data_IF_143587777860
#
_entry.id   IF_143587777860
#
_cell.length_a   1.000
_cell.length_b   1.000
_cell.length_c   1.000
_cell.angle_alpha   90.00
_cell.angle_beta   90.00
_cell.angle_gamma   90.00
#
_symmetry.space_group_name_H-M   'P 1'
#
loop_
_entity.id
_entity.type
_entity.pdbx_description
1 polymer ?
#
# COMPACT_ATOMS: atom_id res chain seq x y z
N UNK A 1 45.91 60.57 -1.99
CA UNK A 1 46.95 59.48 -2.47
C UNK A 1 47.27 57.98 -1.72
N UNK A 2 47.44 56.91 -2.70
CA UNK A 2 46.78 55.80 -1.57
C UNK A 2 47.94 54.94 -1.16
N UNK A 3 48.17 53.77 -0.33
CA UNK A 3 48.78 52.71 -0.37
C UNK A 3 48.35 51.22 -0.52
N UNK A 4 48.32 50.83 -1.75
CA UNK A 4 47.73 49.40 -1.83
C UNK A 4 48.58 48.71 -0.98
N UNK A 5 47.94 47.92 0.02
CA UNK A 5 48.83 46.57 0.37
C UNK A 5 47.92 45.15 -0.63
N UNK A 6 48.91 44.59 -1.07
CA UNK A 6 48.25 43.80 -1.39
C UNK A 6 48.62 41.96 -0.77
N UNK A 7 48.26 41.35 -0.56
CA UNK A 7 48.18 40.05 0.24
C UNK A 7 47.70 38.86 -0.60
N UNK A 8 48.35 38.23 -1.40
CA UNK A 8 48.09 36.74 -1.97
C UNK A 8 48.39 35.93 -0.95
N UNK A 9 47.86 34.99 -0.51
CA UNK A 9 48.60 33.69 0.54
C UNK A 9 47.38 32.50 -0.16
N UNK A 10 48.12 31.34 -0.36
CA UNK A 10 47.67 30.09 -1.53
C UNK A 10 47.01 29.41 0.01
N UNK A 11 46.85 27.98 -0.33
CA UNK A 11 46.51 26.80 1.06
C UNK A 11 45.16 26.84 1.17
N UNK A 12 43.89 25.98 1.18
CA UNK A 12 44.25 24.30 0.51
C UNK A 12 43.65 23.99 1.99
N UNK A 13 42.15 24.31 1.33
CA UNK A 13 41.74 22.76 2.55
C UNK A 13 40.40 21.85 1.27
N UNK A 14 41.49 20.78 1.91
CA UNK A 14 40.79 19.43 1.68
C UNK A 14 39.16 19.05 2.38
N UNK A 15 38.21 19.45 1.36
CA UNK A 15 37.24 18.72 1.75
C UNK A 15 37.37 17.28 1.66
N UNK A 16 37.39 16.69 2.40
CA UNK A 16 37.05 15.28 2.98
C UNK A 16 35.39 15.06 2.11
N UNK A 17 35.30 14.49 1.38
CA UNK A 17 34.02 13.86 0.94
C UNK A 17 33.94 12.66 1.93
N UNK A 18 33.16 12.77 3.11
CA UNK A 18 32.09 12.28 4.29
C UNK A 18 31.29 11.05 3.34
N UNK A 19 31.95 10.26 2.79
CA UNK A 19 31.15 8.99 2.42
C UNK A 19 30.22 8.20 3.74
N UNK A 20 29.05 9.37 4.03
CA UNK A 20 28.13 8.01 4.88
C UNK A 20 28.01 6.83 3.81
N UNK A 21 28.58 6.23 4.28
CA UNK A 21 28.65 4.49 4.25
C UNK A 21 27.16 4.35 5.19
N UNK A 22 26.32 3.90 3.96
CA UNK A 22 24.65 3.52 4.36
C UNK A 22 24.98 1.70 4.69
N UNK A 23 25.41 1.82 6.06
CA UNK A 23 25.30 0.53 6.29
C UNK A 23 23.95 -0.31 6.53
N UNK A 24 23.61 -1.09 5.23
CA UNK A 24 22.83 -1.93 4.89
C UNK A 24 22.99 -2.71 6.52
N UNK A 25 22.32 -2.72 7.38
CA UNK A 25 21.80 -3.80 8.51
C UNK A 25 21.01 -4.62 8.15
N UNK A 26 21.48 -5.49 6.85
CA UNK A 26 20.51 -6.30 6.56
C UNK A 26 20.89 -7.72 7.70
N UNK A 27 20.27 -7.57 8.66
CA UNK A 27 20.34 -8.32 9.43
C UNK A 27 19.23 -9.12 8.82
N UNK A 28 19.50 -10.35 8.61
CA UNK A 28 18.24 -11.15 7.98
C UNK A 28 17.54 -11.61 8.95
N UNK A 29 16.62 -11.15 8.78
CA UNK A 29 15.51 -11.61 10.35
C UNK A 29 15.18 -12.99 9.78
N UNK A 30 14.99 -13.96 10.92
CA UNK A 30 15.30 -15.29 10.89
C UNK A 30 13.39 -15.31 10.45
N UNK A 31 13.05 -16.46 9.68
CA UNK A 31 11.94 -16.18 9.40
C UNK A 31 10.85 -16.93 10.22
N UNK A 32 9.72 -16.64 10.89
CA UNK A 32 9.50 -16.55 12.09
C UNK A 32 9.24 -17.76 12.27
N UNK A 33 9.38 -18.53 13.40
CA UNK A 33 9.49 -19.87 13.96
C UNK A 33 8.26 -20.95 13.58
N UNK A 34 7.05 -19.95 13.50
CA UNK A 34 6.08 -20.56 13.28
C UNK A 34 5.21 -20.80 11.77
N UNK A 35 6.20 -20.00 10.99
CA UNK A 35 5.78 -20.03 9.46
C UNK A 35 5.35 -21.38 8.57
N UNK A 36 4.15 -21.13 8.48
CA UNK A 36 3.12 -22.34 8.25
C UNK A 36 4.26 -23.61 7.44
N UNK A 37 4.54 -24.84 7.27
CA UNK A 37 5.02 -25.73 6.54
C UNK A 37 4.44 -25.67 5.33
N UNK A 38 5.17 -25.97 3.99
CA UNK A 38 5.19 -24.87 2.73
C UNK A 38 3.62 -25.30 2.08
N UNK A 39 3.00 -24.14 2.26
CA UNK A 39 2.15 -24.54 1.80
C UNK A 39 1.48 -24.56 0.12
N UNK A 40 1.09 -25.50 -0.23
CA UNK A 40 0.84 -26.06 -1.51
C UNK A 40 -0.15 -25.47 -2.46
N UNK A 41 0.38 -24.75 -2.97
CA UNK A 41 -0.72 -23.70 -4.00
C UNK A 41 -1.44 -24.69 -4.60
N UNK A 42 -2.88 -24.40 -5.04
CA UNK A 42 -3.30 -24.94 -6.52
C UNK A 42 -2.87 -24.62 -7.65
N UNK A 43 -2.86 -24.72 -8.80
CA UNK A 43 -2.49 -24.96 -10.31
C UNK A 43 -3.00 -23.42 -10.82
N UNK A 44 -4.67 -23.34 -10.43
CA UNK A 44 -5.65 -22.31 -10.33
C UNK A 44 -6.03 -21.55 -8.76
N UNK A 45 -6.17 -20.40 -8.62
CA UNK A 45 -6.80 -19.52 -7.91
C UNK A 45 -7.86 -18.35 -8.05
N UNK A 46 -8.49 -18.10 -7.03
CA UNK A 46 -9.10 -17.51 -7.37
C UNK A 46 -8.75 -16.31 -6.69
N UNK A 47 -8.21 -15.03 -7.00
CA UNK A 47 -7.85 -13.95 -5.90
C UNK A 47 -8.66 -12.64 -6.14
N UNK A 48 -9.26 -12.12 -5.05
CA UNK A 48 -10.17 -10.90 -4.97
C UNK A 48 -9.56 -10.09 -4.30
N UNK A 49 -9.85 -8.72 -4.59
CA UNK A 49 -9.51 -7.84 -3.73
C UNK A 49 -10.69 -7.01 -3.21
N UNK A 50 -11.32 -7.20 -2.07
CA UNK A 50 -12.12 -6.89 -1.38
C UNK A 50 -12.44 -5.36 -0.49
N UNK A 51 -11.37 -5.17 0.10
CA UNK A 51 -11.31 -3.87 0.78
C UNK A 51 -10.00 -3.02 0.60
N UNK A 52 -10.20 -2.02 0.65
CA UNK A 52 -8.85 -0.79 1.00
C UNK A 52 -8.49 -0.08 2.76
N UNK A 53 -7.34 0.50 3.01
CA UNK A 53 -7.41 1.70 3.68
C UNK A 53 -6.81 2.23 3.53
N UNK A 54 -6.83 3.91 3.48
CA UNK A 54 -6.45 4.73 2.87
C UNK A 54 -6.37 5.82 3.82
N UNK A 55 -4.86 6.13 3.93
CA UNK A 55 -4.52 7.70 4.70
C UNK A 55 -5.66 8.21 5.05
N UNK A 56 -5.58 9.19 6.15
CA UNK A 56 -6.75 10.34 6.48
C UNK A 56 -6.64 11.36 5.93
N UNK A 57 -5.68 11.83 5.21
CA UNK A 57 -5.02 12.41 4.63
C UNK A 57 -4.03 12.21 3.17
N UNK A 58 -3.82 13.42 2.50
CA UNK A 58 -2.54 13.53 1.06
C UNK A 58 -1.29 13.87 1.93
N UNK A 59 -0.14 12.99 1.63
CA UNK A 59 1.11 13.29 1.82
C UNK A 59 1.94 14.30 2.91
N UNK A 60 0.97 15.59 1.99
CA UNK A 60 1.19 16.72 2.68
C UNK A 60 0.79 16.96 3.88
N UNK A 61 -0.69 16.45 4.42
CA UNK A 61 -1.59 16.08 4.90
C UNK A 61 -2.74 17.19 4.83
N UNK A 62 -2.58 18.29 3.53
CA UNK A 62 -4.04 18.62 3.16
C UNK A 62 -5.38 17.78 3.51
N UNK A 63 -6.55 17.82 3.32
CA UNK A 63 -7.40 16.96 2.91
C UNK A 63 -7.55 16.54 1.86
N UNK A 64 -8.61 15.44 1.52
CA UNK A 64 -8.94 14.78 0.41
C UNK A 64 -10.22 15.51 -0.62
N UNK A 65 -10.97 15.80 -0.04
CA UNK A 65 -11.75 17.04 -0.69
C UNK A 65 -11.76 17.92 0.06
N UNK A 66 -12.03 19.37 -0.35
CA UNK A 66 -12.56 20.51 0.32
C UNK A 66 -13.36 20.35 1.58
N UNK A 67 -13.00 21.20 2.29
CA UNK A 67 -13.57 21.43 3.86
C UNK A 67 -13.46 20.62 4.84
N UNK A 68 -12.45 20.21 4.56
CA UNK A 68 -11.64 19.15 5.73
C UNK A 68 -10.41 20.01 6.38
N UNK A 69 -9.94 19.38 7.45
CA UNK A 69 -8.73 20.20 8.42
C UNK A 69 -8.11 19.74 7.56
N UNK A 70 -6.63 20.61 7.54
CA UNK A 70 -5.07 19.72 7.35
C UNK A 70 -4.62 19.51 8.32
N UNK A 71 -3.70 18.12 8.22
CA UNK A 71 -2.63 17.38 9.37
C UNK A 71 -1.81 18.68 9.69
N UNK A 72 -1.62 18.07 10.76
CA UNK A 72 0.30 18.92 10.85
C UNK A 72 1.09 17.58 10.51
N UNK A 73 2.16 17.75 10.13
CA UNK A 73 3.46 17.19 9.90
C UNK A 73 3.39 16.22 11.08
N UNK A 74 3.55 16.13 12.46
CA UNK A 74 3.38 15.41 13.25
C UNK A 74 2.65 14.35 13.63
N UNK A 75 0.80 14.88 13.06
CA UNK A 75 0.19 13.95 13.19
C UNK A 75 0.04 12.85 11.83
N UNK A 76 0.62 13.59 11.08
CA UNK A 76 0.74 12.64 9.69
C UNK A 76 1.43 11.53 10.01
N UNK A 77 2.61 11.67 10.32
CA UNK A 77 4.14 10.74 10.91
C UNK A 77 3.50 9.90 12.45
N UNK A 78 2.63 10.58 13.23
CA UNK A 78 2.08 9.49 13.94
C UNK A 78 1.17 8.77 13.43
N UNK A 79 0.28 8.82 12.76
CA UNK A 79 -0.43 7.77 11.72
C UNK A 79 0.38 7.65 10.84
N UNK A 80 1.08 7.16 10.30
CA UNK A 80 1.86 6.73 9.35
C UNK A 80 2.56 5.48 10.42
N UNK A 81 3.32 6.15 11.60
CA UNK A 81 3.94 4.78 12.53
C UNK A 81 2.66 4.08 13.45
N UNK A 82 1.28 4.31 13.68
CA UNK A 82 0.44 3.93 13.58
C UNK A 82 0.11 2.63 12.44
N UNK A 83 0.08 3.11 11.54
CA UNK A 83 -0.24 1.77 10.43
C UNK A 83 1.06 0.74 10.22
N UNK A 84 2.13 1.79 10.00
CA UNK A 84 3.55 0.54 10.02
C UNK A 84 3.76 -0.40 11.56
N UNK A 85 3.18 0.11 12.82
CA UNK A 85 3.20 -0.82 13.73
C UNK A 85 1.84 -1.99 13.37
N UNK A 86 0.62 -1.45 12.92
CA UNK A 86 -0.11 -2.48 12.57
C UNK A 86 0.23 -3.56 12.17
N UNK A 87 0.92 -2.91 10.59
CA UNK A 87 1.40 -3.89 10.06
C UNK A 87 2.44 -5.13 9.85
N UNK A 88 3.12 -4.91 11.56
CA UNK A 88 4.12 -5.65 12.51
C UNK A 88 3.29 -6.79 13.17
N UNK A 89 1.94 -6.45 13.21
CA UNK A 89 1.13 -7.42 14.24
C UNK A 89 0.49 -8.30 13.08
N UNK A 90 1.05 -8.08 11.97
CA UNK A 90 0.18 -9.11 10.78
C UNK A 90 0.88 -10.90 10.97
N UNK A 91 1.52 -10.85 11.84
CA UNK A 91 2.00 -12.91 11.66
C UNK A 91 0.75 -13.78 12.01
N UNK A 92 -0.56 -13.74 12.16
CA UNK A 92 -1.01 -14.41 12.57
C UNK A 92 -2.91 -13.95 12.26
N UNK A 93 -3.25 -12.91 13.02
CA UNK A 93 -4.31 -12.49 13.79
C UNK A 93 -4.96 -11.16 12.85
N UNK A 94 -5.70 -11.99 11.70
CA UNK A 94 -6.57 -11.53 10.58
C UNK A 94 -7.33 -10.38 11.00
N UNK A 95 -8.12 -10.59 12.33
CA UNK A 95 -9.20 -10.14 12.86
C UNK A 95 -8.72 -9.02 13.46
N UNK A 96 -7.34 -8.88 14.07
CA UNK A 96 -6.98 -7.58 15.13
C UNK A 96 -6.63 -6.73 14.27
N UNK A 97 -6.22 -6.94 12.78
CA UNK A 97 -5.85 -6.36 11.94
C UNK A 97 -6.95 -5.03 11.68
N UNK A 98 -8.48 -5.42 11.23
CA UNK A 98 -9.12 -5.24 11.05
C UNK A 98 -9.81 -3.96 12.20
N UNK A 99 -9.67 -4.39 13.34
CA UNK A 99 -10.23 -3.80 14.33
C UNK A 99 -9.25 -2.60 14.85
N UNK A 100 -7.72 -2.93 14.20
CA UNK A 100 -6.67 -1.95 14.39
C UNK A 100 -6.64 -1.22 13.78
N UNK A 101 -6.77 -1.00 12.52
CA UNK A 101 -7.10 0.06 11.57
C UNK A 101 -8.35 0.99 11.91
N UNK A 102 -9.58 0.10 12.53
CA UNK A 102 -10.73 0.76 12.63
C UNK A 102 -10.67 1.82 13.75
N UNK A 103 -9.61 1.19 15.04
CA UNK A 103 -9.47 1.97 16.17
C UNK A 103 -8.96 3.34 15.69
N UNK A 104 -7.80 3.20 14.58
CA UNK A 104 -7.22 4.71 13.82
C UNK A 104 -8.00 5.48 13.41
N UNK A 105 -8.80 4.99 12.57
CA UNK A 105 -10.45 5.89 12.20
C UNK A 105 -11.28 6.42 13.46
N UNK A 106 -11.36 5.94 14.00
CA UNK A 106 -11.99 6.07 15.64
C UNK A 106 -11.98 7.38 15.91
N UNK A 107 -10.48 7.88 16.01
CA UNK A 107 -9.77 9.07 16.67
C UNK A 107 -10.98 10.42 16.50
N UNK A 108 -11.25 11.42 16.52
CA UNK A 108 -11.91 12.46 16.98
C UNK A 108 -11.19 13.59 15.45
N UNK A 109 -10.32 13.48 15.63
CA UNK A 109 -9.76 14.27 14.64
C UNK A 109 -9.82 13.79 13.04
N UNK A 110 -9.36 12.35 13.24
CA UNK A 110 -10.08 12.02 12.02
C UNK A 110 -11.28 12.20 11.42
N UNK A 111 -12.13 11.38 11.91
CA UNK A 111 -13.69 11.75 12.42
C UNK A 111 -14.03 12.76 11.44
N UNK A 112 -13.43 14.24 11.72
CA UNK A 112 -13.45 15.08 10.99
C UNK A 112 -13.28 16.01 9.88
N UNK A 113 -12.07 14.66 9.09
CA UNK A 113 -11.56 15.27 8.07
C UNK A 113 -12.75 14.44 6.73
N UNK A 114 -12.26 15.20 5.49
CA UNK A 114 -12.56 15.02 4.53
C UNK A 114 -12.17 13.87 3.88
N UNK A 115 -13.32 12.43 3.70
CA UNK A 115 -13.19 11.25 3.18
C UNK A 115 -12.90 10.49 2.12
N UNK A 116 -12.08 10.30 1.20
CA UNK A 116 -12.10 10.30 -0.74
C UNK A 116 -12.67 9.61 -0.99
N UNK A 117 -13.09 10.00 -1.54
CA UNK A 117 -13.90 9.13 -3.03
C UNK A 117 -13.34 7.87 -3.85
N UNK A 118 -12.77 7.09 -3.42
CA UNK A 118 -11.81 5.94 -3.87
C UNK A 118 -12.71 4.78 -4.98
N UNK A 119 -11.77 5.30 -6.27
CA UNK A 119 -12.07 4.57 -7.67
C UNK A 119 -10.88 4.04 -8.32
N UNK A 120 -10.85 3.12 -9.36
CA UNK A 120 -9.35 3.03 -9.92
C UNK A 120 -9.46 1.46 -10.55
N UNK A 121 -8.53 0.82 -10.64
CA UNK A 121 -8.73 -0.31 -11.14
C UNK A 121 -7.50 -1.53 -10.21
N UNK A 122 -8.19 -2.72 -11.10
CA UNK A 122 -6.83 -3.56 -10.70
C UNK A 122 -6.39 -4.47 -12.21
N UNK A 123 -5.11 -4.89 -12.12
CA UNK A 123 -4.79 -5.52 -13.43
C UNK A 123 -3.43 -6.89 -12.58
N UNK A 124 -3.68 -7.88 -12.92
CA UNK A 124 -3.38 -9.04 -12.58
C UNK A 124 -2.40 -9.37 -14.05
N UNK A 125 -1.19 -10.12 -13.73
CA UNK A 125 -0.25 -10.00 -14.53
C UNK A 125 0.25 -11.34 -14.00
N UNK A 126 -0.05 -12.43 -14.48
CA UNK A 126 0.31 -14.10 -14.43
C UNK A 126 1.80 -13.97 -14.40
N UNK A 127 2.34 -13.74 -15.30
CA UNK A 127 3.41 -13.45 -15.59
C UNK A 127 4.59 -12.60 -14.94
N UNK A 128 4.07 -11.56 -14.38
CA UNK A 128 4.36 -10.22 -13.39
C UNK A 128 4.94 -9.09 -14.29
N UNK A 129 4.31 -9.68 -15.80
CA UNK A 129 4.82 -8.13 -16.57
C UNK A 129 3.22 -7.54 -16.82
N UNK A 130 2.86 -6.25 -16.39
CA UNK A 130 1.79 -5.41 -16.86
C UNK A 130 1.79 -5.08 -18.01
N UNK A 131 0.22 -4.56 -18.65
CA UNK A 131 0.20 -4.52 -20.06
C UNK A 131 0.37 -5.32 -21.26
N UNK A 132 0.56 -6.35 -20.77
CA UNK A 132 0.90 -7.87 -21.53
C UNK A 132 -0.91 -8.13 -22.25
N UNK A 133 -0.88 -8.78 -23.57
CA UNK A 133 -1.73 -9.17 -24.27
C UNK A 133 -2.42 -10.20 -23.32
N UNK A 134 -3.80 -10.64 -22.64
CA UNK A 134 -4.42 -11.60 -21.27
C UNK A 134 -4.15 -11.73 -20.39
N UNK A 135 -3.64 -10.53 -20.02
CA UNK A 135 -3.85 -9.72 -18.40
C UNK A 135 -5.30 -10.01 -18.18
N UNK A 136 -5.82 -9.76 -17.33
CA UNK A 136 -7.39 -9.19 -16.45
C UNK A 136 -7.17 -8.16 -15.97
N UNK A 137 -8.27 -7.18 -16.18
CA UNK A 137 -8.08 -6.18 -15.20
C UNK A 137 -9.46 -5.73 -14.76
N UNK A 138 -9.58 -5.41 -13.98
CA UNK A 138 -11.21 -5.35 -13.63
C UNK A 138 -10.97 -3.83 -12.71
N UNK A 139 -12.19 -3.21 -13.06
CA UNK A 139 -12.32 -1.71 -12.56
C UNK A 139 -12.97 -1.83 -10.87
N UNK A 140 -12.45 -0.91 -10.27
CA UNK A 140 -12.72 -0.65 -9.14
C UNK A 140 -13.47 0.48 -8.87
N UNK A 141 -15.03 0.07 -8.92
CA UNK A 141 -15.68 1.54 -8.69
C UNK A 141 -16.38 0.93 -7.28
N UNK A 142 -16.44 2.30 -6.10
CA UNK A 142 -17.48 2.44 -5.58
C UNK A 142 -18.86 1.85 -5.45
N UNK A 143 -19.21 1.01 -5.19
CA UNK A 143 -21.08 0.24 -5.89
C UNK A 143 -22.06 1.08 -5.94
N UNK A 144 -22.51 1.56 -7.02
CA UNK A 144 -23.57 2.76 -7.86
C UNK A 144 -23.76 3.92 -7.19
N UNK A 145 -22.65 4.24 -6.27
CA UNK A 145 -22.91 5.28 -5.88
C UNK A 145 -21.19 5.72 -5.25
N UNK A 146 -20.26 6.89 -5.28
CA UNK A 146 -19.48 7.20 -4.68
C UNK A 146 -19.60 6.94 -2.78
N UNK A 147 -18.73 6.08 -2.12
CA UNK A 147 -19.05 6.07 -0.78
C UNK A 147 -17.18 6.79 0.01
N UNK A 148 -17.57 8.10 0.32
CA UNK A 148 -16.79 8.62 0.89
C UNK A 148 -16.17 8.13 2.39
N UNK A 149 -15.12 7.60 2.49
CA UNK A 149 -14.58 6.38 3.20
C UNK A 149 -12.96 6.15 2.84
N UNK A 150 -12.60 5.92 4.30
CA UNK A 150 -11.13 5.88 4.10
C UNK A 150 -10.87 4.16 4.34
N UNK A 151 -11.74 3.09 4.22
CA UNK A 151 -11.97 1.71 3.93
C UNK A 151 -13.21 1.53 3.07
N UNK A 152 -12.34 1.91 1.73
CA UNK A 152 -13.74 1.43 1.13
C UNK A 152 -13.80 -0.19 0.38
N UNK A 153 -14.90 -0.78 1.17
CA UNK A 153 -15.39 -2.34 0.67
C UNK A 153 -15.67 -2.56 -1.03
N UNK A 154 -14.91 -3.03 -1.98
CA UNK A 154 -15.49 -3.55 -2.96
C UNK A 154 -16.22 -4.85 -3.09
N UNK A 155 -16.39 -5.35 -2.13
CA UNK A 155 -17.69 -6.64 -2.49
C UNK A 155 -16.37 -7.44 -3.49
N UNK A 156 -17.64 -8.46 -4.01
CA UNK A 156 -16.66 -9.53 -5.05
C UNK A 156 -16.64 -8.58 -6.43
N UNK A 157 -16.93 -7.46 -6.91
CA UNK A 157 -16.74 -6.91 -8.01
C UNK A 157 -14.82 -6.85 -8.96
N UNK A 158 -13.99 -7.16 -7.36
CA UNK A 158 -12.34 -7.27 -8.03
C UNK A 158 -12.34 -8.41 -7.96
N UNK A 159 -12.61 -9.51 -8.68
CA UNK A 159 -12.14 -10.85 -8.74
C UNK A 159 -11.44 -11.92 -9.84
N UNK A 160 -9.94 -11.88 -9.88
CA UNK A 160 -9.13 -13.12 -10.91
C UNK A 160 -10.16 -14.19 -10.70
N UNK A 161 -10.69 -14.56 -11.45
CA UNK A 161 -11.54 -16.02 -11.30
C UNK A 161 -10.36 -17.21 -12.42
N UNK A 162 -9.69 -18.23 -11.59
CA UNK A 162 -8.96 -19.42 -12.37
C UNK A 162 -7.42 -18.50 -12.85
N UNK A 163 -7.56 -17.81 -11.83
CA UNK A 163 -6.04 -16.63 -12.57
C UNK A 163 -5.22 -18.31 -12.25
N UNK A 164 -3.83 -18.47 -13.28
CA UNK A 164 -2.91 -19.40 -13.07
C UNK A 164 -2.04 -18.95 -12.41
N UNK A 165 -2.23 -19.86 -10.90
CA UNK A 165 -0.81 -19.31 -10.25
C UNK A 165 0.86 -19.79 -10.69
N UNK A 166 1.50 -18.63 -10.04
CA UNK A 166 3.18 -18.80 -10.08
C UNK A 166 3.73 -18.41 -9.04
N UNK A 167 5.03 -18.05 -9.14
CA UNK A 167 5.72 -17.27 -8.05
C UNK A 167 6.01 -15.49 -8.82
N UNK A 168 5.61 -15.59 -9.65
CA UNK A 168 6.14 -14.15 -10.86
C UNK A 168 4.61 -13.50 -10.72
N UNK A 169 3.13 -14.34 -9.98
CA UNK A 169 1.71 -13.68 -9.93
C UNK A 169 1.65 -12.33 -9.18
N UNK A 170 1.46 -11.57 -9.83
CA UNK A 170 1.38 -10.12 -9.29
C UNK A 170 0.31 -9.21 -9.59
N UNK A 171 -0.42 -8.55 -8.70
CA UNK A 171 -1.58 -7.92 -8.72
C UNK A 171 -1.42 -6.41 -8.39
N UNK A 172 -1.56 -5.70 -9.56
CA UNK A 172 -1.61 -4.06 -9.87
C UNK A 172 -2.62 -3.74 -9.46
N UNK A 173 -2.53 -2.59 -8.14
CA UNK A 173 -3.82 -2.09 -7.78
C UNK A 173 -3.71 -0.74 -7.89
N UNK A 174 -3.84 0.46 -8.70
CA UNK A 174 -4.25 2.03 -9.26
C UNK A 174 -5.31 2.67 -8.52
N UNK A 175 -5.49 3.16 -7.50
CA UNK A 175 -6.38 3.93 -7.10
C UNK A 175 -6.61 5.44 -6.93
N UNK A 176 -7.39 6.01 -7.01
CA UNK A 176 -7.53 7.35 -7.21
C UNK A 176 -8.67 7.92 -6.72
N UNK A 177 -8.69 9.40 -6.19
CA UNK A 177 -9.50 10.06 -5.85
C UNK A 177 -10.49 10.81 -6.70
N UNK A 178 -11.81 10.23 -6.61
CA UNK A 178 -12.59 11.43 -7.63
C UNK A 178 -13.05 12.55 -7.41
N UNK A 179 -13.06 13.40 -8.45
CA UNK A 179 -12.70 14.87 -7.70
C UNK A 179 -13.80 15.28 -8.90
N UNK A 180 -14.83 16.48 -8.94
CA UNK A 180 -15.39 16.95 -9.84
C UNK A 180 -14.35 17.54 -11.49
N UNK A 181 -13.25 18.15 -10.61
CA UNK A 181 -12.28 18.74 -11.92
C UNK A 181 -10.97 18.48 -11.88
N UNK A 182 -10.05 17.88 -10.73
CA UNK A 182 -8.99 17.17 -11.03
C UNK A 182 -8.94 16.30 -9.72
N UNK A 183 -9.05 14.90 -10.96
CA UNK A 183 -8.57 13.25 -9.92
C UNK A 183 -7.46 13.10 -9.09
N UNK A 184 -7.27 12.92 -7.70
CA UNK A 184 -6.04 12.91 -6.73
C UNK A 184 -5.48 11.36 -7.00
N UNK A 185 -4.35 10.78 -7.32
CA UNK A 185 -3.50 9.79 -7.43
C UNK A 185 -3.36 9.40 -5.80
N UNK A 186 -3.95 8.06 -5.49
CA UNK A 186 -3.86 7.64 -4.17
C UNK A 186 -2.96 7.09 -4.04
N UNK A 187 -3.00 6.40 -4.48
CA UNK A 187 -1.89 4.99 -5.11
C UNK A 187 -1.66 4.06 -6.35
N UNK A 188 -0.06 3.55 -6.44
CA UNK A 188 -0.34 2.29 -7.43
C UNK A 188 0.61 1.34 -6.72
N UNK A 189 0.00 0.26 -6.32
CA UNK A 189 0.70 -0.64 -5.18
C UNK A 189 0.81 -1.99 -5.98
N UNK A 190 1.31 -3.01 -5.59
CA UNK A 190 1.45 -4.24 -6.45
C UNK A 190 0.85 -5.37 -4.78
N UNK A 191 0.33 -6.26 -4.93
CA UNK A 191 0.45 -7.49 -4.16
C UNK A 191 0.88 -8.60 -5.02
N UNK A 192 2.07 -9.08 -4.07
CA UNK A 192 2.79 -9.85 -4.78
C UNK A 192 2.72 -11.27 -4.04
N UNK A 193 3.19 -12.74 -5.29
CA UNK A 193 2.79 -14.08 -5.45
C UNK A 193 2.78 -14.40 -3.75
N UNK A 194 3.85 -13.99 -2.52
CA UNK A 194 4.24 -13.92 -1.61
C UNK A 194 3.31 -13.57 -0.37
N UNK A 195 2.45 -12.41 -0.69
CA UNK A 195 1.05 -12.19 -0.59
C UNK A 195 -0.60 -12.91 -0.62
N UNK A 196 -0.69 -13.75 -1.55
CA UNK A 196 -1.13 -14.42 -2.36
C UNK A 196 -1.01 -16.01 -1.55
N UNK A 197 0.30 -16.39 -1.49
CA UNK A 197 0.27 -17.63 -0.78
C UNK A 197 -0.59 -16.97 0.34
N UNK A 198 0.29 -16.37 1.32
CA UNK A 198 0.29 -15.87 2.65
C UNK A 198 -1.55 -15.74 2.69
N UNK A 199 -2.23 -15.19 2.05
CA UNK A 199 -4.24 -15.00 2.52
C UNK A 199 -4.31 -16.18 1.98
N UNK A 200 -3.74 -17.26 0.55
CA UNK A 200 -4.69 -18.16 0.63
C UNK A 200 -4.58 -19.39 1.77
N UNK A 201 -2.89 -19.14 2.48
CA UNK A 201 -3.06 -20.45 3.81
C UNK A 201 -3.89 -19.65 5.11
N UNK A 202 -4.32 -18.16 4.99
CA UNK A 202 -5.21 -17.95 6.35
C UNK A 202 -6.75 -18.23 5.97
N UNK A 203 -7.15 -18.95 4.88
CA UNK A 203 -8.51 -19.04 3.84
C UNK A 203 -9.99 -18.42 4.28
N UNK A 204 -9.16 -16.84 4.72
CA UNK A 204 -9.43 -15.40 5.04
C UNK A 204 -9.25 -13.99 4.32
N UNK A 205 -9.87 -13.45 4.62
CA UNK A 205 -9.60 -11.71 4.21
C UNK A 205 -8.29 -11.46 4.51
N UNK A 206 -7.28 -11.35 3.99
CA UNK A 206 -5.85 -11.25 4.26
C UNK A 206 -5.24 -9.72 4.06
N UNK A 207 -5.05 -8.70 5.09
CA UNK A 207 -4.49 -7.31 4.63
C UNK A 207 -2.62 -7.47 4.49
N UNK A 208 -2.58 -7.11 3.44
CA UNK A 208 -1.57 -6.61 2.78
C UNK A 208 -1.22 -5.45 2.74
N UNK A 209 0.22 -5.17 3.84
CA UNK A 209 0.33 -3.79 4.11
C UNK A 209 1.12 -3.11 2.83
N UNK A 210 0.84 -2.43 2.26
CA UNK A 210 1.30 -1.47 0.89
C UNK A 210 1.89 0.13 1.21
N UNK A 211 2.06 0.69 2.51
CA UNK A 211 2.04 1.72 3.05
C UNK A 211 3.38 2.11 2.64
N UNK A 212 4.71 1.29 2.76
CA UNK A 212 5.71 1.49 2.08
C UNK A 212 5.83 1.73 0.64
N UNK A 213 4.96 1.19 -0.10
CA UNK A 213 5.17 1.55 -1.41
C UNK A 213 4.78 3.06 -1.83
N UNK A 214 5.04 3.49 -2.84
CA UNK A 214 4.37 4.53 -3.68
C UNK A 214 4.61 6.05 -2.89
N UNK A 215 3.57 6.76 -2.95
CA UNK A 215 3.04 8.44 -2.43
C UNK A 215 2.64 7.86 -0.70
N UNK A 216 2.78 6.59 0.03
CA UNK A 216 2.63 5.92 1.22
C UNK A 216 0.70 6.12 1.26
N UNK A 217 0.00 7.15 0.12
CA UNK A 217 -1.45 7.32 1.18
C UNK A 217 -2.15 5.97 0.51
N UNK A 218 -1.76 5.18 0.37
CA UNK A 218 -2.83 3.63 0.66
C UNK A 218 -1.90 2.45 1.07
N UNK A 219 -2.44 1.90 2.81
CA UNK A 219 -1.98 2.04 4.02
C UNK A 219 -1.85 0.24 3.86
N UNK A 220 -3.19 -0.62 3.28
CA UNK A 220 -3.52 -1.66 3.26
C UNK A 220 -4.53 -2.10 2.33
N UNK A 221 -4.05 -3.06 1.80
CA UNK A 221 -5.46 -3.85 0.61
C UNK A 221 -5.70 -5.32 1.44
N UNK A 222 -7.22 -5.43 1.77
CA UNK A 222 -7.29 -6.81 1.94
C UNK A 222 -7.81 -7.71 0.87
N UNK A 223 -7.18 -8.94 1.03
CA UNK A 223 -7.34 -9.79 -0.24
C UNK A 223 -7.96 -11.23 0.16
N UNK A 224 -8.73 -11.59 -0.47
CA UNK A 224 -9.12 -13.50 -0.84
C UNK A 224 -8.53 -14.19 -1.61
N UNK A 225 -8.29 -15.45 -1.41
CA UNK A 225 -7.66 -16.43 -2.26
C UNK A 225 -8.22 -17.85 -2.12
N UNK A 226 -8.77 -18.11 -2.73
CA UNK A 226 -9.63 -19.73 -2.75
C UNK A 226 -8.79 -20.36 -3.83
N UNK A 227 -8.93 -21.94 -3.51
CA UNK A 227 -8.77 -22.70 -4.82
C UNK A 227 -9.82 -22.50 -6.10
N UNK A 228 -9.33 -22.29 -7.62
CA UNK A 228 -9.77 -21.97 -8.34
C UNK A 228 -10.42 -23.20 -9.01
N UNK A 229 -11.75 -23.29 -9.31
CA UNK A 229 -12.09 -24.48 -10.26
C UNK A 229 -11.06 -24.85 -11.48
N UNK A 230 -10.80 -26.28 -11.40
CA UNK A 230 -9.90 -26.81 -12.07
C UNK A 230 -10.84 -27.25 -13.60
N UNK A 231 -10.66 -26.56 -14.77
CA UNK A 231 -11.36 -26.79 -15.87
C UNK A 231 -11.56 -28.23 -15.86
N UNK A 232 -12.67 -28.81 -15.64
CA UNK A 232 -13.19 -30.10 -16.46
C UNK A 232 -12.94 -30.33 -17.62
#
# INVERSE_FOLDING_TARGET
>A
MPKHTVFRSLLGCCVCSGLLGFHSNAAADEPPKDAPSEVKMPTHVDLCLTSAAVAPSKADGSPWDAGGGKLKADQVKQLDGAFAAIAKMVTGDVAGVAVAIADVYKKDIIKSLAKPDVFGSAELAPSGAYGAKGNKRASIASAKKPRREFTPGFGTTVCFRNAIWGEQLRMRVSLTDKDLADDDSIATVEVLASDVRRAFAHEKSWHVYVGDQDTKQLKFLAITVTRGSEAK
#
